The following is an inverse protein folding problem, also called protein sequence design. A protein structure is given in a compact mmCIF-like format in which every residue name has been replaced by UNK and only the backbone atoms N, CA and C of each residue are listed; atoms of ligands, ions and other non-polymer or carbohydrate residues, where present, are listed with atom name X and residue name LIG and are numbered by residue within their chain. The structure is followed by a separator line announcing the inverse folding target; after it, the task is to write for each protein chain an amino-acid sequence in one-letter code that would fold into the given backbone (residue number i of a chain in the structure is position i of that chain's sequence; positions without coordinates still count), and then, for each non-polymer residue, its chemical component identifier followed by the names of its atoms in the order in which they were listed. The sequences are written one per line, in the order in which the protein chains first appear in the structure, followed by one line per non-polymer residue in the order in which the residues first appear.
data_IF_042577550865
#
_entry.id   IF_042577550865
#
_cell.length_a   1.000
_cell.length_b   1.000
_cell.length_c   1.000
_cell.angle_alpha   90.00
_cell.angle_beta   90.00
_cell.angle_gamma   90.00
#
_symmetry.space_group_name_H-M   'P 1'
#
loop_
_entity.id
_entity.type
_entity.pdbx_description
1 polymer ?
#
# COMPACT_ATOMS: atom_id res chain seq x y z
N UNK A 1 20.57 3.51 5.52
CA UNK A 1 20.70 2.08 6.52
C UNK A 1 19.44 1.95 7.06
N UNK A 2 18.29 1.00 6.14
CA UNK A 2 16.91 0.95 7.20
C UNK A 2 17.29 -0.64 7.68
N UNK A 3 16.78 -0.96 8.78
CA UNK A 3 16.65 -1.75 10.02
C UNK A 3 15.43 -2.54 9.65
N UNK A 4 15.32 -3.35 9.44
CA UNK A 4 14.32 -4.96 9.31
C UNK A 4 14.01 -5.41 10.05
N UNK A 5 13.11 -6.10 10.67
CA UNK A 5 12.90 -6.84 11.83
C UNK A 5 11.72 -7.45 11.76
N UNK A 6 12.45 -8.73 12.08
CA UNK A 6 10.81 -10.07 11.72
C UNK A 6 10.51 -11.09 12.89
N UNK A 7 11.36 -10.52 13.99
CA UNK A 7 10.96 -10.98 15.57
C UNK A 7 9.50 -11.44 15.69
N UNK A 8 8.66 -10.66 14.96
CA UNK A 8 7.53 -11.11 15.50
C UNK A 8 6.76 -12.61 14.08
N UNK A 9 7.48 -13.02 13.26
CA UNK A 9 6.94 -14.15 12.64
C UNK A 9 6.94 -15.09 13.85
N UNK A 10 6.25 -16.09 13.57
CA UNK A 10 5.24 -17.15 14.55
C UNK A 10 4.56 -17.77 13.03
N UNK A 11 5.02 -19.53 14.11
CA UNK A 11 4.35 -20.74 13.61
C UNK A 11 3.57 -21.01 15.12
N UNK A 12 2.42 -22.12 14.79
CA UNK A 12 1.67 -22.83 16.04
C UNK A 12 2.37 -24.01 16.26
N UNK A 13 3.38 -24.94 15.48
CA UNK A 13 3.93 -25.82 15.67
C UNK A 13 5.29 -25.84 15.60
N UNK A 14 6.36 -24.90 15.42
CA UNK A 14 7.32 -24.32 15.61
C UNK A 14 8.16 -22.99 16.43
N UNK A 15 8.84 -23.04 17.43
CA UNK A 15 9.28 -22.35 18.18
C UNK A 15 9.90 -21.06 17.16
N UNK A 16 9.63 -19.88 17.03
CA UNK A 16 10.19 -18.86 16.14
C UNK A 16 11.54 -18.90 16.10
N UNK A 17 12.23 -19.67 16.62
CA UNK A 17 13.97 -19.52 16.87
C UNK A 17 14.14 -20.69 15.90
N UNK A 18 13.39 -21.53 15.54
CA UNK A 18 13.55 -22.02 14.02
C UNK A 18 13.09 -21.80 13.20
N UNK A 19 12.39 -21.28 12.77
CA UNK A 19 11.59 -20.75 11.79
C UNK A 19 13.15 -19.96 11.52
N UNK A 20 13.34 -19.60 9.64
CA UNK A 20 13.99 -19.06 8.91
C UNK A 20 13.45 -18.07 7.95
N UNK A 21 14.07 -17.08 7.62
CA UNK A 21 13.43 -15.71 6.75
C UNK A 21 14.90 -15.49 6.05
N UNK A 22 14.12 -14.66 4.97
CA UNK A 22 14.64 -14.30 3.45
C UNK A 22 14.04 -13.44 3.23
N UNK A 23 14.74 -12.20 2.38
CA UNK A 23 14.16 -11.13 1.79
C UNK A 23 14.88 -10.81 0.25
N UNK A 24 13.51 -10.33 -0.38
CA UNK A 24 13.59 -9.48 -1.77
C UNK A 24 13.68 -8.19 -1.53
N UNK A 25 14.10 -7.08 -1.94
CA UNK A 25 14.65 -6.18 -1.49
C UNK A 25 13.53 -5.12 -2.40
N UNK A 26 13.71 -5.65 -3.80
CA UNK A 26 12.95 -5.55 -5.13
C UNK A 26 11.63 -5.92 -5.24
N UNK A 27 11.39 -6.55 -4.96
CA UNK A 27 10.05 -7.77 -4.98
C UNK A 27 10.30 -7.67 -6.75
N UNK A 28 11.18 -8.55 -7.14
CA UNK A 28 11.81 -8.82 -8.41
C UNK A 28 11.14 -10.55 -8.45
N UNK A 29 11.25 -11.23 -7.65
CA UNK A 29 11.02 -12.53 -7.57
C UNK A 29 12.18 -13.32 -7.12
N UNK A 30 13.16 -12.78 -7.51
CA UNK A 30 14.52 -13.11 -6.37
C UNK A 30 15.35 -12.85 -5.43
N UNK A 31 15.02 -13.34 -4.38
CA UNK A 31 15.77 -13.10 -2.91
C UNK A 31 16.96 -13.24 -2.79
N UNK A 32 17.08 -11.70 -2.60
CA UNK A 32 18.70 -10.71 -2.11
C UNK A 32 19.18 -11.72 -1.11
N UNK A 33 18.61 -12.46 -0.28
CA UNK A 33 19.11 -13.05 1.03
C UNK A 33 19.03 -14.39 0.94
N UNK A 34 19.79 -15.61 1.62
CA UNK A 34 19.97 -16.71 1.92
C UNK A 34 18.57 -16.84 2.66
N UNK A 35 17.97 -18.42 3.41
CA UNK A 35 17.22 -18.13 4.80
C UNK A 35 18.15 -17.71 5.73
N UNK A 36 18.00 -17.69 6.91
CA UNK A 36 18.60 -17.35 7.83
C UNK A 36 17.57 -17.23 9.47
N UNK A 37 17.75 -18.10 10.08
CA UNK A 37 17.35 -17.82 11.50
C UNK A 37 17.51 -16.40 12.04
N UNK A 38 18.09 -15.37 11.59
CA UNK A 38 18.61 -14.28 12.38
C UNK A 38 17.61 -13.33 11.16
N UNK A 39 16.67 -12.80 12.37
CA UNK A 39 15.19 -12.05 11.99
C UNK A 39 15.07 -10.59 11.56
N UNK A 40 16.88 -10.20 11.24
CA UNK A 40 17.03 -8.92 11.22
C UNK A 40 18.17 -8.49 10.66
N UNK A 41 17.42 -7.72 9.60
CA UNK A 41 18.80 -7.27 8.13
C UNK A 41 18.71 -5.49 7.81
N UNK A 42 19.59 -5.41 7.32
CA UNK A 42 19.74 -3.79 6.84
C UNK A 42 19.72 -3.84 5.28
N UNK A 43 19.49 -3.03 5.24
CA UNK A 43 19.06 -2.63 3.48
C UNK A 43 19.73 -1.00 3.11
N UNK A 44 20.21 -0.79 2.05
CA UNK A 44 20.07 0.44 1.75
C UNK A 44 19.57 1.09 0.32
N UNK A 45 18.76 1.21 -0.19
CA UNK A 45 17.96 1.36 -1.10
C UNK A 45 18.80 2.68 -2.36
N UNK A 46 19.21 2.48 -3.23
CA UNK A 46 20.54 3.47 -4.24
C UNK A 46 19.56 4.60 -4.18
N UNK A 47 18.05 4.16 -4.78
CA UNK A 47 17.59 5.66 -5.46
C UNK A 47 16.42 5.91 -4.83
N UNK A 48 15.60 7.39 -4.52
CA UNK A 48 14.52 7.26 -4.23
C UNK A 48 13.27 6.88 -4.80
N UNK A 49 12.40 6.76 -4.54
CA UNK A 49 11.22 5.87 -4.73
C UNK A 49 10.38 4.85 -3.58
N UNK A 50 9.37 4.22 -4.35
CA UNK A 50 8.70 3.50 -3.30
C UNK A 50 8.90 1.93 -3.14
N UNK A 51 9.57 1.62 -2.31
CA UNK A 51 9.51 -0.29 -2.85
C UNK A 51 8.62 -0.76 -1.95
N UNK A 52 8.50 -2.62 -2.06
CA UNK A 52 8.13 -3.16 -1.25
C UNK A 52 8.46 -4.52 -1.10
N UNK A 53 9.96 -4.00 -0.40
CA UNK A 53 10.50 -5.12 0.29
C UNK A 53 9.60 -6.54 0.56
N UNK A 54 9.98 -7.30 0.21
CA UNK A 54 8.75 -9.42 0.58
C UNK A 54 10.31 -9.48 1.79
N UNK A 55 9.28 -10.21 2.66
CA UNK A 55 9.94 -11.23 3.58
C UNK A 55 9.09 -12.34 3.47
N UNK A 56 10.10 -13.14 2.96
CA UNK A 56 9.42 -14.89 3.43
C UNK A 56 9.85 -15.51 4.55
N UNK A 57 8.90 -16.18 4.90
CA UNK A 57 9.42 -17.10 6.64
C UNK A 57 9.08 -18.35 5.92
N UNK A 58 10.23 -19.41 6.40
CA UNK A 58 9.69 -20.99 6.45
C UNK A 58 9.70 -21.57 7.91
N UNK A 59 9.09 -22.46 7.64
CA UNK A 59 9.09 -23.21 8.80
C UNK A 59 10.10 -24.40 8.74
N UNK A 60 10.24 -25.64 9.83
CA UNK A 60 10.89 -27.09 9.63
C UNK A 60 10.26 -27.92 8.24
N UNK A 61 9.25 -27.75 7.98
CA UNK A 61 8.39 -28.91 7.57
C UNK A 61 8.86 -28.08 5.76
N UNK A 62 8.58 -27.02 5.49
CA UNK A 62 8.98 -26.50 4.48
C UNK A 62 7.86 -25.38 3.61
N UNK A 63 7.21 -25.12 4.76
CA UNK A 63 6.01 -24.37 4.54
C UNK A 63 6.12 -22.70 4.66
N UNK A 64 5.92 -21.95 3.56
CA UNK A 64 6.10 -21.11 3.53
C UNK A 64 5.28 -19.71 3.74
N UNK A 65 5.28 -18.88 4.45
CA UNK A 65 4.15 -17.17 3.90
C UNK A 65 5.18 -16.03 3.65
N UNK A 66 4.57 -15.06 3.20
CA UNK A 66 5.26 -13.49 3.05
C UNK A 66 3.98 -12.43 3.07
N UNK A 67 5.12 -11.83 3.74
CA UNK A 67 4.62 -10.37 3.88
C UNK A 67 5.17 -9.16 3.29
N UNK A 68 4.84 -7.89 2.82
CA UNK A 68 5.56 -7.00 2.18
C UNK A 68 5.14 -6.06 2.98
N UNK A 69 5.81 -4.79 3.02
CA UNK A 69 5.85 -3.64 3.31
C UNK A 69 6.02 -2.50 2.33
N UNK A 70 5.71 -1.33 2.68
CA UNK A 70 6.02 0.06 2.24
C UNK A 70 6.95 0.78 2.56
N UNK A 71 8.11 0.88 1.78
CA UNK A 71 9.40 1.61 2.06
C UNK A 71 9.39 2.96 1.08
N UNK A 72 9.22 4.18 1.60
CA UNK A 72 9.31 5.10 0.81
C UNK A 72 10.73 5.45 1.13
N UNK A 73 11.74 6.06 -0.39
CA UNK A 73 12.91 6.88 0.12
C UNK A 73 13.22 8.15 -0.98
N UNK A 74 13.64 8.96 -0.37
CA UNK A 74 13.17 10.47 -0.52
C UNK A 74 14.40 11.17 -0.35
N UNK A 75 14.91 12.04 -1.13
CA UNK A 75 16.51 12.85 -1.16
C UNK A 75 16.15 14.06 -0.38
N UNK A 76 15.21 14.34 0.33
CA UNK A 76 14.88 15.90 1.16
C UNK A 76 14.35 15.38 2.64
N UNK A 77 14.62 15.52 3.83
CA UNK A 77 13.96 14.58 5.22
C UNK A 77 13.74 15.95 5.48
N UNK A 78 13.79 17.28 4.94
CA UNK A 78 13.10 18.75 5.63
C UNK A 78 11.92 19.11 5.18
N UNK A 79 11.56 18.26 3.92
CA UNK A 79 10.06 18.10 3.62
C UNK A 79 9.38 17.00 4.10
N UNK A 80 8.10 17.49 4.97
CA UNK A 80 7.26 16.64 5.71
C UNK A 80 6.06 15.81 4.42
N UNK A 81 5.89 14.89 5.08
CA UNK A 81 4.90 13.93 4.43
C UNK A 81 3.74 14.42 3.71
N UNK A 82 3.11 14.50 2.42
CA UNK A 82 1.56 14.37 2.45
C UNK A 82 0.94 14.08 3.86
N UNK A 83 0.13 15.38 4.25
CA UNK A 83 -1.31 14.63 5.04
C UNK A 83 -1.89 13.21 4.87
N UNK A 84 -2.79 12.15 5.71
CA UNK A 84 -2.72 11.48 5.05
C UNK A 84 -4.64 11.60 4.37
N UNK A 85 -4.60 10.76 3.14
CA UNK A 85 -5.86 11.60 2.43
C UNK A 85 -7.44 11.07 3.13
N UNK A 86 -8.10 11.93 3.17
CA UNK A 86 -9.24 11.94 3.86
C UNK A 86 -10.38 11.49 2.52
N UNK A 87 -11.26 9.93 2.55
CA UNK A 87 -12.25 9.51 1.78
C UNK A 87 -13.46 10.29 2.14
N UNK A 88 -13.74 10.65 0.55
CA UNK A 88 -15.52 11.00 0.32
C UNK A 88 -16.48 9.67 0.02
N UNK A 89 -16.07 9.44 -0.79
CA UNK A 89 -16.69 8.03 -1.62
C UNK A 89 -15.75 7.10 -2.49
N UNK A 90 -16.09 6.14 -2.05
CA UNK A 90 -17.17 5.09 -1.40
C UNK A 90 -16.94 4.71 0.25
N UNK A 91 -18.01 5.46 0.93
CA UNK A 91 -17.56 5.13 2.40
C UNK A 91 -17.10 3.48 3.01
N UNK A 92 -16.30 3.71 3.82
CA UNK A 92 -16.08 2.32 3.97
C UNK A 92 -17.53 1.52 4.48
N UNK A 93 -17.07 0.21 4.22
CA UNK A 93 -18.30 -0.99 3.92
C UNK A 93 -19.55 -0.62 3.05
N UNK A 94 -19.27 0.38 2.16
CA UNK A 94 -20.90 0.56 1.24
C UNK A 94 -20.67 -0.65 0.91
N UNK A 95 -21.79 -1.35 0.50
CA UNK A 95 -22.53 -2.12 -0.46
C UNK A 95 -23.13 -1.98 -1.62
N UNK A 96 -24.03 -2.42 -2.43
CA UNK A 96 -24.85 -2.52 -3.62
C UNK A 96 -24.10 -1.05 -4.63
N UNK A 97 -22.34 -1.37 -5.09
CA UNK A 97 -22.21 -0.43 -5.31
C UNK A 97 -22.50 -1.07 -7.23
N UNK A 98 -22.64 -0.03 -8.37
CA UNK A 98 -22.22 -0.52 -9.89
C UNK A 98 -20.87 -0.85 -9.77
N UNK A 99 -21.06 -1.52 -11.53
CA UNK A 99 -19.73 -1.71 -11.83
C UNK A 99 -18.66 -0.52 -12.67
N UNK A 100 -19.37 0.73 -12.70
CA UNK A 100 -17.88 1.66 -12.51
C UNK A 100 -18.54 2.83 -11.19
N UNK A 101 -17.67 2.99 -10.55
CA UNK A 101 -17.38 3.42 -9.09
C UNK A 101 -16.55 4.97 -9.31
N UNK A 102 -16.93 5.59 -8.88
CA UNK A 102 -16.07 7.14 -8.54
C UNK A 102 -16.07 7.45 -7.07
N UNK A 103 -14.63 7.21 -7.16
CA UNK A 103 -13.49 7.60 -5.56
C UNK A 103 -13.56 9.19 -5.35
N UNK A 104 -13.59 9.33 -4.62
CA UNK A 104 -13.54 10.44 -3.91
C UNK A 104 -12.40 10.94 -2.46
N UNK A 105 -11.81 11.88 -2.75
CA UNK A 105 -10.75 11.89 -1.54
C UNK A 105 -10.50 13.89 -1.50
N UNK A 106 -9.99 13.93 -0.29
CA UNK A 106 -9.53 15.16 0.03
C UNK A 106 -7.98 14.89 0.63
N UNK A 107 -7.00 15.71 0.46
CA UNK A 107 -5.70 15.61 0.91
C UNK A 107 -5.05 17.09 0.91
N UNK A 108 -4.45 17.26 2.30
CA UNK A 108 -3.18 18.31 2.55
C UNK A 108 -1.80 18.16 2.61
N UNK A 109 -0.87 19.17 2.30
CA UNK A 109 0.43 19.08 2.83
C UNK A 109 1.11 19.71 3.80
N UNK A 110 1.53 19.86 4.70
CA UNK A 110 1.95 20.21 5.28
C UNK A 110 2.44 22.00 5.19
N UNK A 111 3.50 22.10 3.91
CA UNK A 111 3.78 22.79 3.12
C UNK A 111 3.43 23.15 2.26
N UNK A 112 1.94 22.93 2.00
CA UNK A 112 1.09 22.88 0.67
C UNK A 112 1.66 22.90 -0.69
N UNK A 113 3.13 21.91 -0.42
CA UNK A 113 2.83 21.05 -2.18
C UNK A 113 1.86 20.73 -2.83
N UNK A 114 2.24 20.95 -4.20
CA UNK A 114 1.41 19.97 -5.34
C UNK A 114 1.28 18.39 -4.92
N UNK A 115 0.16 18.09 -5.48
CA UNK A 115 0.45 16.50 -4.55
C UNK A 115 -0.57 15.60 -5.72
N UNK A 116 0.51 14.04 -6.19
CA UNK A 116 -0.15 13.51 -7.10
C UNK A 116 -0.27 12.28 -6.01
N UNK A 117 -1.51 11.80 -7.01
CA UNK A 117 -2.05 10.57 -6.48
C UNK A 117 -2.60 8.91 -6.96
N UNK A 118 -1.66 8.12 -6.38
CA UNK A 118 -2.20 6.83 -6.90
C UNK A 118 -3.25 6.07 -6.03
N UNK A 119 -4.56 5.64 -6.64
CA UNK A 119 -5.43 5.08 -6.36
C UNK A 119 -5.41 3.45 -6.14
N UNK A 120 -5.07 2.45 -5.61
CA UNK A 120 -4.36 1.32 -4.92
C UNK A 120 -6.07 0.51 -5.19
N UNK A 121 -6.45 -0.49 -5.76
CA UNK A 121 -7.48 -1.75 -5.85
C UNK A 121 -7.36 -2.77 -5.81
N UNK A 122 -7.63 -4.00 -5.17
CA UNK A 122 -7.78 -5.12 -4.73
C UNK A 122 -8.81 -6.02 -4.42
N UNK A 123 -9.12 -7.17 -4.23
CA UNK A 123 -9.93 -8.51 -3.83
C UNK A 123 -9.68 -8.51 -2.22
N UNK A 124 -8.44 -8.29 -1.33
CA UNK A 124 -8.08 -8.18 -0.26
C UNK A 124 -7.46 -7.20 0.31
N UNK A 125 -7.49 -7.05 1.51
CA UNK A 125 -6.36 -6.00 1.83
C UNK A 125 -5.37 -6.18 1.85
N UNK A 126 -4.67 -7.44 2.03
CA UNK A 126 -2.90 -7.87 1.95
C UNK A 126 -2.70 -7.56 0.24
N UNK A 127 -3.78 -7.35 -0.66
CA UNK A 127 -3.02 -7.40 -2.44
C UNK A 127 -3.90 -6.64 -2.73
N UNK A 128 -3.21 -5.17 -2.88
CA UNK A 128 -3.91 -4.02 -3.43
C UNK A 128 -2.42 -3.93 -4.84
N UNK A 129 -3.28 -3.60 -5.57
CA UNK A 129 -2.20 -3.11 -7.25
C UNK A 129 -2.87 -1.59 -7.01
N UNK A 130 -1.58 -0.65 -7.61
CA UNK A 130 -2.15 0.64 -8.71
C UNK A 130 -2.95 -0.17 -9.40
N UNK A 131 -4.70 0.44 -9.51
CA UNK A 131 -5.38 0.54 -10.34
C UNK A 131 -5.47 2.52 -11.37
N UNK A 132 -4.78 2.78 -10.57
CA UNK A 132 -4.77 4.51 -11.82
C UNK A 132 -3.70 5.29 -11.02
N UNK A 133 -2.70 5.92 -11.90
CA UNK A 133 -1.55 6.54 -11.19
C UNK A 133 -1.37 7.97 -11.76
N UNK A 134 -0.73 8.98 -11.25
CA UNK A 134 -0.38 10.31 -11.60
C UNK A 134 -1.69 11.35 -11.68
N UNK A 135 -2.68 11.06 -10.54
CA UNK A 135 -4.21 11.84 -10.37
C UNK A 135 -3.58 13.02 -10.21
N UNK A 136 -4.00 14.36 -10.20
CA UNK A 136 -3.43 15.70 -9.43
C UNK A 136 -4.48 16.73 -9.93
N UNK A 137 -5.72 16.39 -10.43
CA UNK A 137 -7.05 17.25 -10.96
C UNK A 137 -7.38 17.46 -9.58
N UNK A 138 -8.29 18.33 -9.29
CA UNK A 138 -9.16 18.38 -8.42
C UNK A 138 -10.41 19.41 -9.21
N UNK A 139 -11.40 19.53 -7.95
CA UNK A 139 -12.27 20.19 -7.85
C UNK A 139 -12.83 21.05 -6.70
N UNK A 140 -12.86 22.27 -6.85
CA UNK A 140 -13.06 22.71 -5.56
C UNK A 140 -14.01 22.93 -5.09
N UNK A 141 -14.83 22.16 -3.81
CA UNK A 141 -16.26 21.73 -3.11
C UNK A 141 -16.30 22.62 -1.82
N UNK A 142 -16.90 23.77 -1.62
CA UNK A 142 -16.57 24.63 -0.39
C UNK A 142 -15.41 25.28 0.05
N UNK A 143 -14.62 25.18 -1.07
CA UNK A 143 -13.34 25.59 -0.66
C UNK A 143 -12.08 24.69 0.01
N UNK A 144 -12.34 23.39 -0.46
CA UNK A 144 -11.80 22.36 -0.48
C UNK A 144 -11.33 21.73 -1.63
N UNK A 145 -10.19 21.27 -1.21
CA UNK A 145 -9.53 20.43 -3.02
C UNK A 145 -9.95 19.10 -2.79
N UNK A 146 -11.11 18.67 -3.68
CA UNK A 146 -11.46 17.33 -4.04
C UNK A 146 -11.16 16.72 -5.25
N UNK A 147 -10.65 15.72 -5.16
CA UNK A 147 -9.42 14.52 -6.40
C UNK A 147 -10.69 13.76 -6.15
N UNK A 148 -10.81 13.05 -7.41
CA UNK A 148 -11.77 12.02 -7.75
C UNK A 148 -11.08 11.14 -9.22
N UNK A 149 -12.04 9.87 -9.29
CA UNK A 149 -11.35 9.27 -10.87
C UNK A 149 -12.69 8.31 -10.79
N UNK A 150 -12.90 7.86 -11.72
CA UNK A 150 -14.20 6.52 -11.71
C UNK A 150 -13.00 5.99 -12.51
N UNK A 151 -13.13 4.67 -11.63
CA UNK A 151 -12.92 2.99 -12.39
C UNK A 151 -13.62 2.19 -12.75
N UNK A 152 -13.55 1.60 -14.07
CA UNK A 152 -15.04 0.18 -14.22
C UNK A 152 -14.48 -0.97 -14.16
N UNK A 153 -15.52 -1.86 -14.62
CA UNK A 153 -14.65 -2.93 -14.57
C UNK A 153 -15.37 -4.14 -13.55
N UNK A 154 -15.61 -3.86 -12.33
CA UNK A 154 -15.65 -4.60 -11.34
C UNK A 154 -16.81 -5.34 -11.74
N UNK A 155 -16.38 -7.26 -10.94
CA UNK A 155 -17.03 -7.84 -11.03
C UNK A 155 -18.31 -8.07 -10.31
N UNK A 156 -19.54 -8.98 -10.43
CA UNK A 156 -21.01 -8.51 -9.83
C UNK A 156 -20.58 -9.06 -8.61
N UNK A 157 -21.01 -8.91 -7.53
CA UNK A 157 -21.05 -9.80 -6.01
C UNK A 157 -19.90 -10.18 -5.74
N UNK A 158 -19.05 -8.71 -5.81
CA UNK A 158 -17.58 -9.07 -4.85
C UNK A 158 -17.15 -7.62 -4.29
N UNK A 159 -16.57 -8.43 -3.14
CA UNK A 159 -15.74 -7.41 -1.97
C UNK A 159 -14.81 -6.35 -2.70
N UNK A 160 -14.27 -5.62 -2.94
CA UNK A 160 -13.20 -4.91 -3.07
C UNK A 160 -12.78 -3.85 -2.41
N UNK A 161 -11.50 -3.31 -2.18
CA UNK A 161 -10.49 -2.73 -1.35
C UNK A 161 -9.71 -1.57 -1.71
N UNK A 162 -10.03 -0.74 -1.62
CA UNK A 162 -9.40 0.24 -1.94
C UNK A 162 -8.76 1.57 -1.06
N UNK A 163 -7.42 2.05 -1.36
CA UNK A 163 -6.65 3.72 -0.87
C UNK A 163 -6.22 4.22 -1.91
N UNK A 164 -5.74 5.12 -1.24
CA UNK A 164 -5.38 6.47 -1.83
C UNK A 164 -3.96 6.44 -1.21
N UNK A 165 -2.52 6.89 -2.05
CA UNK A 165 -1.62 7.08 -1.85
C UNK A 165 -1.12 8.32 -2.37
N UNK A 166 -0.99 9.13 -1.72
CA UNK A 166 -0.45 10.66 -1.40
C UNK A 166 0.96 10.82 -1.79
N UNK A 167 1.48 11.71 -3.17
CA UNK A 167 3.04 11.82 -3.18
C UNK A 167 2.95 13.39 -3.17
N UNK A 168 4.48 13.93 -2.74
CA UNK A 168 4.38 15.51 -2.61
C UNK A 168 5.72 15.92 -3.92
N UNK A 169 6.11 16.28 -4.08
CA UNK A 169 6.89 16.89 -5.36
C UNK A 169 8.71 16.82 -5.11
N UNK A 170 8.64 16.12 -3.93
CA UNK A 170 10.03 15.50 -3.39
C UNK A 170 10.43 13.87 -3.24
N UNK A 171 9.23 13.77 -3.26
CA UNK A 171 8.69 11.99 -3.63
C UNK A 171 8.61 11.21 -2.39
N UNK A 172 8.09 12.16 -0.63
CA UNK A 172 7.49 11.78 0.08
C UNK A 172 5.89 11.22 -0.27
N UNK A 173 5.86 9.86 0.54
CA UNK A 173 4.57 9.61 0.11
C UNK A 173 3.69 8.62 1.26
N UNK A 174 2.34 9.01 1.21
CA UNK A 174 1.28 8.87 2.70
C UNK A 174 0.18 7.77 1.70
N UNK A 175 0.31 6.88 2.54
CA UNK A 175 -1.11 6.07 1.82
C UNK A 175 -2.06 6.61 3.34
N UNK A 176 -3.37 6.03 3.00
CA UNK A 176 -4.71 6.60 3.44
C UNK A 176 -5.06 5.11 3.92
N UNK A 177 -6.16 4.64 5.12
CA UNK A 177 -6.55 3.93 5.84
C UNK A 177 -7.08 3.01 3.92
N UNK A 178 -7.33 1.43 4.68
CA UNK A 178 -7.90 0.69 3.41
C UNK A 178 -9.54 0.41 3.80
N UNK A 179 -10.30 1.20 2.67
CA UNK A 179 -11.36 0.99 3.28
C UNK A 179 -12.25 -0.13 1.83
N UNK A 180 -13.06 -0.98 2.22
CA UNK A 180 -13.77 -1.87 1.87
C UNK A 180 -15.20 -1.51 0.78
N UNK A 181 -15.74 -1.84 -0.24
CA UNK A 181 -16.98 -1.52 -0.88
C UNK A 181 -17.00 -2.82 -1.54
N UNK A 182 -18.49 -3.18 -1.96
CA UNK A 182 -19.29 -4.79 -2.23
C UNK A 182 -19.97 -4.10 -3.32
N UNK A 183 -19.69 -5.09 -4.44
CA UNK A 183 -20.67 -4.29 -6.13
C UNK A 183 -22.06 -5.26 -5.55
N UNK A 184 -22.99 -5.05 -6.25
CA UNK A 184 -24.37 -5.61 -6.57
C UNK A 184 -24.21 -6.79 -6.91
N UNK A 185 -25.29 -7.87 -7.03
CA UNK A 185 -25.45 -8.87 -7.81
C UNK A 185 -25.84 -8.64 -8.95
N UNK A 186 -25.31 -9.43 -9.95
CA UNK A 186 -26.23 -9.49 -11.26
C UNK A 186 -27.65 -9.81 -11.42
N UNK A 187 -28.17 -8.93 -12.56
CA UNK A 187 -29.84 -9.00 -12.64
C UNK A 187 -30.24 -10.05 -12.71
#
# INVERSE_FOLDING_TARGET
MILFNADSVSDYEDPTSALEVRWDWTNDKTFDTEYSTIKTATHQFDAVGIYFPLLEVIDKEGMTDTIKRMVVIVSDLSNQPPDMPLYVTPPDWQTWMDREVVFKWTCTDPENDPLVFDIWVGQSRTALNIAKSGINTFNLENGVEVYETTLSGFRFDKDYFWMIGAKDVVGNYTVGSIYKFTTRPAE
#
